data_IF_928709723557
#
_entry.id   IF_928709723557
#
_cell.length_a   1.000
_cell.length_b   1.000
_cell.length_c   1.000
_cell.angle_alpha   90.00
_cell.angle_beta   90.00
_cell.angle_gamma   90.00
#
_symmetry.space_group_name_H-M   'P 1'
#
loop_
_entity.id
_entity.type
_entity.pdbx_description
1 polymer ?
#
# COMPACT_ATOMS: atom_id res chain seq x y z
N UNK A 1 -13.45 -16.73 -17.86
CA UNK A 1 -12.64 -15.96 -16.65
C UNK A 1 -11.48 -16.83 -17.15
N UNK A 2 -10.25 -17.30 -17.40
CA UNK A 2 -9.31 -18.04 -16.55
C UNK A 2 -9.08 -17.65 -15.32
N UNK A 3 -9.33 -18.78 -14.59
CA UNK A 3 -9.83 -19.09 -12.85
C UNK A 3 -8.71 -19.28 -12.61
N UNK A 4 -8.15 -18.56 -11.27
CA UNK A 4 -7.01 -19.14 -10.36
C UNK A 4 -7.02 -20.53 -10.40
N UNK A 5 -5.40 -21.25 -10.13
CA UNK A 5 -4.76 -22.39 -9.88
C UNK A 5 -5.91 -22.62 -8.65
N UNK A 6 -6.41 -23.87 -8.18
CA UNK A 6 -7.02 -23.88 -6.93
C UNK A 6 -6.02 -24.19 -5.89
N UNK A 7 -4.96 -24.92 -6.49
CA UNK A 7 -3.47 -25.06 -5.16
C UNK A 7 -3.94 -25.85 -3.96
N UNK A 8 -4.94 -27.04 -3.99
CA UNK A 8 -5.36 -27.88 -3.38
C UNK A 8 -6.17 -27.12 -2.23
N UNK A 9 -6.83 -26.05 -2.02
CA UNK A 9 -7.01 -24.97 -1.42
C UNK A 9 -8.59 -24.80 -1.39
N UNK A 10 -9.46 -24.50 -0.57
CA UNK A 10 -10.78 -23.41 -0.34
C UNK A 10 -10.54 -21.91 -0.66
N UNK A 11 -11.14 -21.52 -1.47
CA UNK A 11 -11.50 -20.08 -1.86
C UNK A 11 -10.75 -19.02 -1.18
N UNK A 12 -11.51 -18.89 0.03
CA UNK A 12 -10.84 -18.10 1.37
C UNK A 12 -9.09 -18.10 1.30
N UNK A 13 -9.05 -19.82 1.35
CA UNK A 13 -7.65 -20.13 2.39
C UNK A 13 -6.52 -19.57 0.92
N UNK A 14 -6.87 -20.04 -0.41
CA UNK A 14 -6.06 -19.68 -1.76
C UNK A 14 -5.71 -18.09 -1.74
N UNK A 15 -6.70 -17.24 -1.46
CA UNK A 15 -7.18 -15.70 -1.52
C UNK A 15 -6.04 -15.44 -0.26
N UNK A 16 -6.08 -15.78 0.39
CA UNK A 16 -5.31 -15.56 1.83
C UNK A 16 -3.59 -15.97 1.73
N UNK A 17 -3.42 -16.66 1.04
CA UNK A 17 -2.17 -17.21 0.65
C UNK A 17 -1.45 -16.30 -0.33
N UNK A 18 -2.00 -16.38 -1.20
CA UNK A 18 -1.57 -15.00 -2.62
C UNK A 18 -2.02 -13.56 -1.86
N UNK A 19 -2.32 -13.09 -1.17
CA UNK A 19 -2.46 -11.86 -0.96
C UNK A 19 -0.74 -11.78 0.20
N UNK A 20 -1.12 -12.74 1.28
CA UNK A 20 0.15 -12.70 1.98
C UNK A 20 1.59 -12.33 1.11
N UNK A 21 1.67 -13.79 0.16
CA UNK A 21 2.74 -13.49 -0.60
C UNK A 21 3.03 -12.49 -1.22
N UNK A 22 1.80 -11.70 -1.50
CA UNK A 22 1.93 -10.59 -2.74
C UNK A 22 2.38 -9.50 -1.59
N UNK A 23 1.54 -9.27 -0.42
CA UNK A 23 2.48 -8.66 0.62
C UNK A 23 4.00 -8.92 1.16
N UNK A 24 4.05 -9.82 1.39
CA UNK A 24 5.65 -10.45 1.49
C UNK A 24 6.36 -9.84 0.24
N UNK A 25 6.07 -10.17 -1.09
CA UNK A 25 7.00 -9.27 -1.93
C UNK A 25 7.13 -7.32 -1.86
N UNK A 26 6.09 -7.00 -1.22
CA UNK A 26 6.43 -5.52 -1.35
C UNK A 26 6.76 -5.09 -0.06
N UNK A 27 6.78 -5.52 1.36
CA UNK A 27 7.37 -5.19 2.60
C UNK A 27 8.61 -5.97 2.74
N UNK A 28 9.07 -6.73 1.80
CA UNK A 28 10.53 -7.90 1.92
C UNK A 28 11.10 -6.87 2.58
N UNK A 29 12.01 -7.07 3.61
CA UNK A 29 12.68 -5.78 4.53
C UNK A 29 14.17 -5.41 3.22
N UNK A 30 13.95 -3.99 3.30
CA UNK A 30 15.04 -3.66 3.18
C UNK A 30 16.01 -3.83 3.95
N UNK A 31 17.08 -3.77 3.25
CA UNK A 31 18.37 -3.97 4.84
C UNK A 31 18.63 -3.28 4.99
N UNK A 32 19.27 -2.28 6.00
CA UNK A 32 19.47 -0.77 6.93
C UNK A 32 20.29 0.07 5.89
N UNK A 33 20.72 -0.42 4.81
CA UNK A 33 21.68 0.21 4.15
C UNK A 33 21.35 1.57 2.91
N UNK A 34 19.71 1.38 3.16
CA UNK A 34 19.67 2.57 2.40
C UNK A 34 19.76 2.79 0.85
N UNK A 35 20.15 1.47 0.27
CA UNK A 35 20.52 1.24 -1.02
C UNK A 35 19.23 1.23 -1.81
N UNK A 36 19.73 1.84 -3.03
CA UNK A 36 18.51 1.54 -4.63
C UNK A 36 17.40 -0.07 -4.75
N UNK A 37 16.41 0.25 -4.79
CA UNK A 37 16.03 -1.27 -5.22
C UNK A 37 17.10 -2.52 -5.52
N UNK A 38 17.85 -1.80 -6.62
CA UNK A 38 18.50 -2.82 -7.31
C UNK A 38 19.66 -3.43 -6.69
N UNK A 39 20.26 -3.14 -5.54
CA UNK A 39 20.85 -3.55 -4.49
C UNK A 39 19.47 -5.20 -3.72
N UNK A 40 19.35 -4.03 -3.61
CA UNK A 40 17.96 -4.93 -2.60
C UNK A 40 16.82 -5.37 -2.90
N UNK A 41 17.43 -6.50 -3.45
CA UNK A 41 16.49 -6.90 -4.52
C UNK A 41 15.23 -7.80 -3.23
N UNK A 42 14.07 -7.19 -3.56
CA UNK A 42 12.67 -7.71 -2.89
C UNK A 42 12.66 -9.04 -3.59
N UNK A 43 12.24 -10.18 -3.08
CA UNK A 43 12.27 -11.40 -3.05
C UNK A 43 11.46 -12.32 -2.37
N UNK A 44 10.88 -13.76 -2.78
CA UNK A 44 9.62 -14.50 -2.05
C UNK A 44 10.20 -15.31 -2.79
N UNK A 45 11.03 -16.32 -2.01
CA UNK A 45 10.57 -18.09 -2.04
C UNK A 45 9.30 -18.91 -1.79
N UNK A 46 8.61 -19.52 -3.02
CA UNK A 46 7.73 -20.33 -2.86
C UNK A 46 7.52 -21.34 -3.49
N UNK A 47 6.51 -21.53 -4.34
CA UNK A 47 6.16 -23.08 -4.78
C UNK A 47 6.25 -22.68 -6.12
N UNK A 48 6.55 -23.09 -7.38
CA UNK A 48 6.22 -22.22 -9.15
C UNK A 48 4.91 -22.13 -9.24
N UNK A 49 3.77 -23.06 -8.96
CA UNK A 49 2.98 -22.90 -8.87
C UNK A 49 1.85 -21.55 -7.97
N UNK A 50 2.70 -21.14 -7.00
CA UNK A 50 2.29 -20.21 -5.88
C UNK A 50 2.48 -18.66 -6.57
N UNK A 51 3.91 -19.03 -7.27
CA UNK A 51 4.42 -17.67 -7.61
C UNK A 51 3.71 -17.20 -9.05
N UNK A 52 3.87 -18.14 -9.97
CA UNK A 52 3.11 -17.92 -11.40
C UNK A 52 1.56 -17.02 -10.88
N UNK A 53 0.69 -17.28 -10.05
CA UNK A 53 -0.72 -16.93 -9.75
C UNK A 53 -0.27 -15.49 -8.93
N UNK A 54 0.98 -14.91 -8.47
CA UNK A 54 1.28 -14.06 -7.23
C UNK A 54 1.87 -13.18 -8.43
N UNK A 55 3.41 -13.63 -9.34
CA UNK A 55 3.18 -12.69 -10.32
C UNK A 55 1.99 -12.30 -11.61
N UNK A 56 0.84 -12.68 -11.59
CA UNK A 56 -0.23 -11.69 -12.16
C UNK A 56 -0.81 -11.00 -11.74
N UNK A 57 -1.09 -11.40 -10.49
CA UNK A 57 -1.61 -9.76 -9.39
C UNK A 57 -0.73 -9.10 -9.61
N UNK A 58 0.18 -8.63 -9.10
CA UNK A 58 1.82 -8.34 -9.04
C UNK A 58 1.77 -7.47 -10.08
N UNK A 59 1.53 -7.91 -11.30
CA UNK A 59 1.89 -7.27 -12.55
C UNK A 59 0.81 -6.26 -13.00
N UNK A 60 -0.42 -6.91 -12.89
CA UNK A 60 -1.56 -5.87 -12.96
C UNK A 60 -1.67 -4.51 -11.65
N UNK A 61 -0.77 -4.70 -10.65
CA UNK A 61 -0.75 -4.11 -9.75
C UNK A 61 0.10 -2.74 -9.87
N UNK A 62 1.10 -3.08 -10.07
CA UNK A 62 2.14 -2.45 -10.88
C UNK A 62 1.82 -1.69 -12.40
N UNK A 63 1.39 -2.20 -12.68
CA UNK A 63 0.79 -1.18 -13.98
C UNK A 63 -0.22 -0.55 -13.86
N UNK A 64 -1.66 -0.15 -12.57
CA UNK A 64 -2.10 0.21 -12.62
C UNK A 64 -1.25 1.37 -11.58
N UNK A 65 -0.49 1.04 -10.35
CA UNK A 65 0.44 2.05 -9.83
C UNK A 65 1.28 3.10 -10.48
N UNK A 66 1.79 2.67 -11.59
CA UNK A 66 3.06 3.63 -12.66
C UNK A 66 1.74 3.83 -13.30
N UNK A 67 0.38 3.89 -14.03
CA UNK A 67 0.05 4.75 -14.54
C UNK A 67 -0.95 5.64 -13.91
N UNK A 68 -1.04 5.47 -12.70
CA UNK A 68 -2.09 6.28 -11.78
C UNK A 68 -1.31 7.19 -10.80
N UNK A 69 0.51 6.98 -10.60
CA UNK A 69 1.43 7.56 -10.01
C UNK A 69 1.18 9.25 -9.74
N UNK A 70 0.82 9.49 -10.64
CA UNK A 70 1.17 11.40 -10.46
C UNK A 70 -0.39 11.79 -10.81
N UNK A 71 -1.44 10.86 -10.31
CA UNK A 71 -2.55 11.53 -11.06
C UNK A 71 -3.41 12.33 -10.08
N UNK A 72 -3.28 13.13 -9.28
CA UNK A 72 -3.80 14.42 -8.47
C UNK A 72 -4.88 14.89 -8.47
N UNK A 73 -5.61 15.41 -8.00
CA UNK A 73 -6.68 16.67 -7.87
C UNK A 73 -6.23 17.84 -7.02
N UNK A 74 -6.52 18.99 -7.10
CA UNK A 74 -6.74 19.71 -5.70
C UNK A 74 -7.94 19.89 -5.21
N UNK A 75 -8.14 19.75 -4.18
CA UNK A 75 -9.31 20.18 -3.00
C UNK A 75 -8.97 21.16 -2.73
N UNK A 76 -10.00 22.13 -2.32
CA UNK A 76 -10.14 23.24 -0.77
C UNK A 76 -10.73 22.24 -0.04
N UNK A 77 -10.43 22.12 1.11
CA UNK A 77 -10.53 21.46 2.64
C UNK A 77 -10.59 22.77 3.33
N UNK A 78 -11.71 23.13 3.89
CA UNK A 78 -12.13 23.63 5.53
C UNK A 78 -11.30 22.86 6.70
N UNK A 79 -10.27 24.02 6.94
CA UNK A 79 -9.36 23.54 8.51
C UNK A 79 -10.21 24.34 9.67
N UNK A 80 -10.26 23.57 10.80
CA UNK A 80 -11.02 24.46 11.71
C UNK A 80 -9.90 24.38 12.90
N UNK A 81 -8.99 25.55 13.22
CA UNK A 81 -8.22 25.67 14.03
C UNK A 81 -8.65 26.26 15.41
N UNK A 82 -8.05 26.35 16.73
CA UNK A 82 -8.44 26.87 17.78
C UNK A 82 -7.85 28.11 17.40
N UNK A 83 -8.41 28.90 18.07
CA UNK A 83 -7.91 30.62 18.10
C UNK A 83 -6.97 30.12 19.33
N UNK A 84 -5.97 30.84 19.23
CA UNK A 84 -4.47 31.03 20.71
C UNK A 84 -4.68 32.40 21.43
N UNK A 85 -4.45 32.27 22.59
CA UNK A 85 -4.49 34.13 23.48
C UNK A 85 -2.92 34.04 23.07
N UNK A 86 -2.12 35.35 23.32
CA UNK A 86 -1.13 35.66 22.92
C UNK A 86 -0.10 34.50 23.95
N UNK A 87 -0.55 34.32 25.17
CA UNK A 87 0.15 33.27 25.86
C UNK A 87 -0.11 31.53 25.57
N UNK A 88 -0.70 31.42 24.04
CA UNK A 88 -1.24 30.02 23.92
C UNK A 88 -1.79 29.03 24.18
N UNK A 89 -2.65 30.08 25.17
CA UNK A 89 -3.76 29.12 25.50
C UNK A 89 -5.30 29.07 24.53
N UNK A 90 -5.86 28.62 24.66
CA UNK A 90 -7.60 28.30 23.61
C UNK A 90 -8.16 29.52 24.14
N UNK A 91 -8.79 30.39 23.76
CA UNK A 91 -9.96 31.19 23.22
C UNK A 91 -10.77 30.54 23.83
N UNK A 92 -11.74 30.93 24.95
CA UNK A 92 -13.21 29.93 25.32
C UNK A 92 -13.76 31.43 25.08
N UNK A 93 -15.58 30.49 24.34
CA UNK A 93 -16.40 31.68 23.76
C UNK A 93 -18.00 30.70 24.74
N UNK A 94 -18.57 31.95 25.72
CA UNK A 94 -19.87 31.58 26.22
C UNK A 94 -20.92 31.12 25.19
N UNK A 95 -21.00 30.03 24.41
CA UNK A 95 -22.43 29.86 23.54
C UNK A 95 -23.39 28.94 25.02
N UNK A 96 -24.88 29.91 24.38
CA UNK A 96 -26.07 29.11 24.81
C UNK A 96 -26.66 27.85 24.13
N UNK A 97 -26.56 26.69 25.41
CA UNK A 97 -27.07 25.34 24.23
C UNK A 97 -28.64 25.42 23.91
N UNK A 98 -29.00 24.47 23.27
CA UNK A 98 -30.28 24.89 22.68
C UNK A 98 -31.49 24.10 23.65
N UNK A 99 -30.86 23.71 25.08
CA UNK A 99 -31.75 23.68 26.05
C UNK A 99 -31.26 24.85 27.13
N UNK A 100 -30.94 26.05 26.60
CA UNK A 100 -30.68 27.12 27.46
C UNK A 100 -29.49 27.17 28.65
N UNK A 101 -28.73 25.73 28.90
CA UNK A 101 -27.25 26.03 29.32
C UNK A 101 -26.33 26.55 28.95
N UNK A 102 -25.60 27.64 29.24
CA UNK A 102 -24.84 28.07 29.15
C UNK A 102 -23.37 26.94 29.18
N UNK A 103 -22.43 26.80 27.97
CA UNK A 103 -21.54 26.15 27.85
C UNK A 103 -20.18 27.08 27.50
N UNK A 104 -19.15 27.10 27.79
CA UNK A 104 -17.93 27.26 27.15
C UNK A 104 -17.34 26.55 25.83
N UNK A 105 -17.11 26.99 24.97
CA UNK A 105 -16.80 26.10 23.76
C UNK A 105 -15.65 27.34 23.33
N UNK A 106 -14.48 26.17 22.62
CA UNK A 106 -13.55 26.74 22.10
C UNK A 106 -13.50 27.84 21.07
N UNK A 107 -13.54 29.14 20.82
CA UNK A 107 -13.47 29.60 19.84
C UNK A 107 -12.96 29.02 18.46
N UNK A 108 -13.40 28.75 17.41
CA UNK A 108 -12.33 28.44 16.15
C UNK A 108 -12.00 29.15 14.77
N UNK A 109 -10.86 29.22 14.32
CA UNK A 109 -10.90 29.91 13.13
C UNK A 109 -11.24 28.97 12.17
N UNK A 110 -12.23 29.44 10.76
CA UNK A 110 -12.20 28.68 9.65
C UNK A 110 -11.38 29.09 8.94
N UNK A 111 -10.26 28.19 8.48
CA UNK A 111 -9.50 28.91 7.13
C UNK A 111 -9.54 27.59 5.88
N UNK A 112 -9.58 27.88 4.82
CA UNK A 112 -9.39 27.09 3.40
C UNK A 112 -7.98 26.47 2.97
N UNK A 113 -7.47 25.50 3.02
CA UNK A 113 -6.45 25.00 2.30
C UNK A 113 -6.85 24.25 0.73
N UNK A 114 -6.01 24.42 0.32
CA UNK A 114 -5.76 23.91 -0.95
C UNK A 114 -4.77 22.31 -0.23
N UNK A 115 -5.71 21.04 -0.43
CA UNK A 115 -4.67 20.03 -0.74
C UNK A 115 -4.64 19.15 -1.73
N UNK A 116 -3.44 18.92 -1.65
CA UNK A 116 -3.44 17.65 -3.07
C UNK A 116 -4.10 16.29 -2.59
N UNK A 117 -4.97 15.55 -3.31
CA UNK A 117 -6.07 14.51 -3.68
C UNK A 117 -5.70 13.42 -4.80
N UNK A 118 -5.88 12.41 -4.48
CA UNK A 118 -5.52 11.26 -4.94
C UNK A 118 -7.19 11.90 -6.14
N UNK A 119 -7.08 11.54 -7.33
CA UNK A 119 -7.88 11.84 -8.41
C UNK A 119 -8.69 10.07 -8.27
N UNK A 120 -9.76 10.30 -8.68
CA UNK A 120 -10.81 9.17 -8.31
C UNK A 120 -10.79 7.84 -9.40
N UNK A 121 -9.60 8.24 -9.84
CA UNK A 121 -9.15 6.77 -11.03
C UNK A 121 -7.48 6.07 -9.67
N UNK A 122 -7.09 7.34 -9.61
CA UNK A 122 -5.91 6.52 -8.74
C UNK A 122 -6.74 6.27 -7.25
N UNK A 123 -7.20 6.93 -6.83
CA UNK A 123 -8.19 5.98 -5.82
C UNK A 123 -8.63 4.64 -5.64
N UNK A 124 -9.05 4.54 -7.01
CA UNK A 124 -9.74 3.16 -7.15
C UNK A 124 -8.59 2.32 -7.37
N UNK A 125 -7.60 2.57 -8.30
CA UNK A 125 -6.45 1.52 -7.74
C UNK A 125 -5.86 1.49 -6.75
N UNK A 126 -5.61 2.69 -5.90
CA UNK A 126 -5.30 2.15 -4.75
C UNK A 126 -6.34 1.56 -3.57
N UNK A 127 -7.36 1.31 -3.77
CA UNK A 127 -8.36 0.47 -3.32
C UNK A 127 -7.81 -0.73 -3.76
N UNK A 128 -8.03 -1.32 -4.86
CA UNK A 128 -7.61 -2.60 -5.30
C UNK A 128 -6.01 -2.93 -5.09
N UNK A 129 -5.15 -1.93 -4.81
CA UNK A 129 -4.27 -2.40 -4.61
C UNK A 129 -4.36 -3.12 -2.45
N UNK A 130 -5.04 -2.22 -2.35
CA UNK A 130 -5.42 -2.57 -0.54
C UNK A 130 -6.03 -3.64 -0.52
N UNK A 131 -7.08 -4.05 -1.24
CA UNK A 131 -7.82 -5.40 -1.47
C UNK A 131 -6.63 -6.85 -1.58
N UNK A 132 -5.29 -6.49 -1.84
CA UNK A 132 -4.48 -7.50 -2.52
C UNK A 132 -3.70 -7.51 -1.37
N UNK A 133 -2.98 -6.32 -0.58
CA UNK A 133 -1.77 -5.97 -0.22
C UNK A 133 -2.36 -5.79 1.32
N UNK A 134 -2.06 -6.78 2.15
CA UNK A 134 -2.24 -6.39 3.70
C UNK A 134 -1.40 -5.64 4.38
N UNK A 135 -2.33 -4.42 5.53
CA UNK A 135 -1.05 -3.78 6.12
C UNK A 135 -0.22 -4.74 6.77
N UNK A 136 1.20 -4.52 7.49
CA UNK A 136 2.14 -4.94 7.92
C UNK A 136 2.98 -4.07 8.80
N UNK A 137 3.87 -5.28 10.25
CA UNK A 137 4.48 -4.21 10.96
C UNK A 137 5.83 -4.42 9.89
N UNK A 138 7.00 -3.49 10.85
CA UNK A 138 8.63 -3.80 10.56
C UNK A 138 8.48 -4.63 11.80
N UNK A 139 9.97 -5.40 11.72
CA UNK A 139 10.43 -5.83 12.79
C UNK A 139 10.76 -4.91 13.95
N UNK A 140 10.28 -3.89 14.10
CA UNK A 140 10.17 -3.30 14.93
C UNK A 140 8.99 -2.71 15.51
N UNK A 141 7.82 -3.08 15.03
CA UNK A 141 6.37 -2.96 15.26
C UNK A 141 5.97 -1.80 14.71
N UNK A 142 6.62 -1.10 14.19
CA UNK A 142 5.99 0.02 12.99
C UNK A 142 5.07 -0.19 11.91
N UNK A 143 3.59 0.25 12.42
CA UNK A 143 2.50 0.58 11.05
C UNK A 143 3.41 0.59 9.52
N UNK A 144 3.47 -0.53 8.51
CA UNK A 144 3.67 -0.20 7.23
C UNK A 144 2.88 -0.21 6.29
N UNK A 145 2.23 0.78 5.46
CA UNK A 145 1.69 0.38 4.02
C UNK A 145 1.91 0.15 3.20
N UNK A 146 2.06 -1.42 2.80
CA UNK A 146 1.99 -1.45 1.67
C UNK A 146 1.72 -0.74 0.31
N UNK A 147 0.50 -0.68 0.46
CA UNK A 147 0.45 0.06 -0.90
C UNK A 147 0.80 1.48 -1.35
N UNK A 148 1.40 2.33 -0.10
CA UNK A 148 2.18 3.30 -0.26
C UNK A 148 3.73 3.16 -1.22
N UNK A 149 4.17 1.96 -0.20
CA UNK A 149 5.89 1.33 -0.80
C UNK A 149 5.66 1.03 -2.64
N UNK A 150 3.72 0.28 -2.44
CA UNK A 150 4.07 0.18 -4.47
C UNK A 150 4.15 1.37 -4.89
N UNK A 151 3.36 2.50 -4.74
CA UNK A 151 3.28 3.68 -5.19
C UNK A 151 4.51 4.61 -5.40
N UNK A 152 5.14 4.69 -4.02
CA UNK A 152 6.04 5.39 -3.84
C UNK A 152 7.50 4.60 -3.86
N UNK A 153 8.13 3.89 -3.84
CA UNK A 153 8.95 3.13 -3.94
C UNK A 153 9.78 2.07 -5.15
N UNK A 154 8.28 1.43 -5.78
CA UNK A 154 8.22 0.48 -6.71
C UNK A 154 7.78 0.66 -7.98
N UNK A 155 6.88 1.08 -8.03
CA UNK A 155 6.00 1.78 -9.26
C UNK A 155 7.32 2.91 -10.28
N UNK A 156 7.75 4.00 -9.35
CA UNK A 156 8.93 4.83 -9.85
C UNK A 156 9.99 4.06 -10.49
N UNK A 157 10.45 2.87 -9.84
CA UNK A 157 12.07 2.06 -10.37
C UNK A 157 11.04 1.32 -11.72
N UNK A 158 10.06 0.48 -11.87
CA UNK A 158 9.78 0.24 -12.81
C UNK A 158 8.90 0.66 -13.64
N UNK A 159 9.08 2.01 -14.04
CA UNK A 159 8.23 2.66 -14.54
C UNK A 159 8.76 2.75 -16.67
N UNK A 160 10.45 2.25 -16.44
CA UNK A 160 10.81 2.25 -17.95
C UNK A 160 10.42 0.93 -18.16
N UNK A 161 9.67 -0.10 -17.65
CA UNK A 161 9.42 -1.43 -18.18
C UNK A 161 7.87 -1.35 -18.70
N UNK A 162 8.09 -1.92 -20.34
CA UNK A 162 6.48 -2.13 -20.64
C UNK A 162 5.75 -3.35 -19.96
N UNK A 163 6.13 -3.59 -19.03
CA UNK A 163 5.35 -5.33 -18.53
C UNK A 163 6.19 -5.86 -18.26
N UNK A 164 5.53 -7.38 -17.59
CA UNK A 164 6.40 -8.21 -16.90
C UNK A 164 7.22 -7.69 -15.88
N UNK A 165 6.47 -7.14 -15.43
CA UNK A 165 7.37 -6.31 -13.58
C UNK A 165 7.91 -7.16 -12.61
N UNK A 166 8.09 -8.74 -12.81
CA UNK A 166 7.90 -9.50 -11.85
C UNK A 166 8.97 -10.47 -12.60
N UNK A 167 9.61 -11.13 -11.86
CA UNK A 167 10.70 -12.43 -12.59
C UNK A 167 10.86 -13.83 -11.76
N UNK A 168 10.59 -14.89 -12.60
CA UNK A 168 10.59 -16.48 -12.01
C UNK A 168 11.55 -16.94 -12.20
N UNK A 169 12.43 -17.21 -10.88
CA UNK A 169 13.73 -17.80 -10.90
C UNK A 169 13.21 -19.38 -10.49
N UNK A 170 13.63 -20.34 -11.48
CA UNK A 170 13.31 -21.83 -10.64
C UNK A 170 14.68 -22.46 -10.08
N UNK A 171 14.32 -22.62 -8.63
CA UNK A 171 15.31 -22.94 -7.21
C UNK A 171 15.57 -24.81 -7.65
N UNK A 172 14.24 -25.88 -8.74
CA UNK A 172 14.61 -27.14 -8.00
C UNK A 172 13.74 -27.96 -7.63
N UNK A 173 13.30 -29.07 -7.44
CA UNK A 173 12.25 -29.17 -6.24
C UNK A 173 12.68 -29.51 -5.10
N UNK A 174 12.32 -29.58 -4.27
CA UNK A 174 12.03 -29.58 -2.58
C UNK A 174 11.97 -30.55 -2.51
N UNK A 175 13.36 -31.30 -1.33
CA UNK A 175 13.86 -32.15 -0.84
C UNK A 175 12.70 -32.87 0.03
N UNK A 176 12.27 -32.59 0.73
CA UNK A 176 10.91 -33.23 1.59
C UNK A 176 9.58 -34.16 0.74
N UNK A 177 9.12 -33.13 -0.57
CA UNK A 177 8.21 -33.23 -1.11
C UNK A 177 8.28 -33.20 -3.08
N UNK A 178 9.42 -33.21 -3.36
CA UNK A 178 9.72 -33.09 -4.49
C UNK A 178 9.01 -31.54 -5.48
N UNK A 179 8.51 -30.53 -4.72
CA UNK A 179 7.82 -29.66 -4.98
C UNK A 179 8.78 -28.52 -6.01
N UNK A 180 8.24 -28.27 -6.87
CA UNK A 180 9.02 -27.29 -7.69
C UNK A 180 9.22 -26.02 -6.72
N UNK A 181 10.19 -25.40 -6.20
CA UNK A 181 10.56 -24.12 -5.80
C UNK A 181 10.99 -23.00 -6.67
N UNK A 182 10.52 -21.79 -6.41
CA UNK A 182 10.75 -20.94 -7.12
C UNK A 182 10.99 -19.48 -6.63
N UNK A 183 12.05 -18.64 -6.91
CA UNK A 183 12.02 -17.29 -6.00
C UNK A 183 11.21 -16.27 -6.92
N UNK A 184 10.08 -15.67 -6.68
CA UNK A 184 9.52 -14.48 -7.27
C UNK A 184 10.46 -13.10 -6.98
N UNK A 185 11.01 -12.58 -7.77
CA UNK A 185 11.37 -10.92 -8.03
C UNK A 185 10.98 -9.93 -8.85
N UNK A 186 11.24 -8.85 -8.23
CA UNK A 186 10.87 -7.57 -9.93
C UNK A 186 11.56 -7.17 -10.51
N UNK A 187 11.72 -7.36 -11.69
CA UNK A 187 12.46 -7.41 -12.73
C UNK A 187 13.06 -5.72 -12.37
N UNK A 188 14.35 -6.24 -13.10
CA UNK A 188 15.71 -5.24 -13.63
C UNK A 188 15.48 -3.80 -14.28
#
# INVERSE_FOLDING_TARGET
>A
MAGYRKLGRVSDQRIAILRNLATSLVVCPVKEDGKALSENRKHVVTTLARAKEVSKIMDKLIADAIREKDNFTTKEVTVSTAKLDSKGMKVLVSKTSKNGKKCEVVDREVSKKTVQVDAPSRLAARKNAAYWLRKSHDAEGHAVDPVNILYDEIAPALINHKGGYTKIVKLGARRGDASEMALLTFAE
#
